data_IF_498147060154
#
_entry.id   IF_498147060154
#
_cell.length_a   1.000
_cell.length_b   1.000
_cell.length_c   1.000
_cell.angle_alpha   90.00
_cell.angle_beta   90.00
_cell.angle_gamma   90.00
#
_symmetry.space_group_name_H-M   'P 1'
#
loop_
_entity.id
_entity.type
_entity.pdbx_description
1 polymer ?
#
# COMPACT_ATOMS: atom_id res chain seq x y z
N UNK A 1 -3.91 -21.92 -4.13
CA UNK A 1 -3.57 -21.79 -2.95
C UNK A 1 -2.75 -20.28 -3.38
N UNK A 2 -2.87 -19.31 -2.23
CA UNK A 2 -2.27 -18.16 -2.64
C UNK A 2 -0.57 -18.37 -2.08
N UNK A 3 0.68 -18.09 -2.79
CA UNK A 3 1.61 -18.42 -2.84
C UNK A 3 2.99 -17.02 -1.82
N UNK A 4 1.78 -16.31 -1.19
CA UNK A 4 2.73 -15.57 -0.79
C UNK A 4 3.59 -16.32 1.09
N UNK A 5 4.92 -16.09 0.66
CA UNK A 5 5.79 -16.40 1.83
C UNK A 5 5.95 -15.03 3.00
N UNK A 6 5.51 -14.94 3.67
CA UNK A 6 5.67 -13.71 5.15
C UNK A 6 6.55 -14.20 6.17
N UNK A 7 7.25 -15.45 5.68
CA UNK A 7 8.62 -15.82 6.93
C UNK A 7 7.91 -15.25 8.67
N UNK A 8 6.67 -15.43 8.80
CA UNK A 8 6.13 -14.60 10.06
C UNK A 8 6.13 -13.35 10.07
N UNK A 9 6.73 -12.90 9.69
CA UNK A 9 7.46 -11.11 9.71
C UNK A 9 6.87 -10.22 9.65
N UNK A 10 5.27 -10.07 9.38
CA UNK A 10 4.17 -9.46 8.68
C UNK A 10 4.15 -8.49 9.83
N UNK A 11 4.19 -9.00 11.18
CA UNK A 11 4.04 -7.58 12.39
C UNK A 11 5.08 -6.51 12.50
N UNK A 12 6.54 -7.07 11.92
CA UNK A 12 7.72 -6.86 12.31
C UNK A 12 7.84 -5.54 10.77
N UNK A 13 7.46 -5.93 9.87
CA UNK A 13 7.07 -5.39 8.75
C UNK A 13 6.39 -4.22 8.75
N UNK A 14 4.86 -4.64 9.65
CA UNK A 14 3.96 -3.31 10.09
C UNK A 14 5.04 -2.61 10.72
N UNK A 15 5.81 -2.71 11.95
CA UNK A 15 6.57 -1.66 12.88
C UNK A 15 7.40 -0.82 12.26
N UNK A 16 8.03 -1.43 11.34
CA UNK A 16 9.29 -0.25 10.67
C UNK A 16 8.59 0.51 9.14
N UNK A 17 7.00 0.33 8.95
CA UNK A 17 6.47 1.01 8.18
C UNK A 17 5.80 1.95 9.24
N UNK A 18 5.48 1.58 10.61
CA UNK A 18 4.61 2.77 11.31
C UNK A 18 6.24 3.61 11.96
N UNK A 19 6.73 3.51 11.71
CA UNK A 19 8.47 4.01 13.01
C UNK A 19 8.57 4.87 11.52
N UNK A 20 8.34 4.77 10.04
CA UNK A 20 9.00 5.60 9.41
C UNK A 20 8.17 6.59 9.17
N UNK A 21 6.79 6.60 8.81
CA UNK A 21 5.29 7.19 8.97
C UNK A 21 4.51 6.71 9.66
N UNK A 22 3.80 7.05 11.03
CA UNK A 22 3.21 6.93 11.70
C UNK A 22 1.51 6.90 11.00
N UNK A 23 0.38 6.00 10.60
CA UNK A 23 -0.91 6.38 10.81
C UNK A 23 -1.06 6.76 9.58
N UNK A 24 -0.66 6.65 8.50
CA UNK A 24 -0.30 6.84 7.15
C UNK A 24 -1.51 6.00 6.33
N UNK A 25 -1.20 4.43 6.53
CA UNK A 25 -1.21 3.66 5.92
C UNK A 25 -0.44 3.26 4.81
N UNK A 26 -1.08 2.97 3.62
CA UNK A 26 -0.78 2.57 2.03
C UNK A 26 -0.98 3.67 1.25
N UNK A 27 -1.80 4.71 1.95
CA UNK A 27 -2.12 5.90 1.38
C UNK A 27 -1.27 6.92 0.80
N UNK A 28 -1.50 6.80 -0.60
CA UNK A 28 -0.25 7.50 -1.38
C UNK A 28 -0.88 8.96 -2.03
N UNK A 29 -2.36 8.81 -1.91
CA UNK A 29 -2.90 10.01 -3.14
C UNK A 29 -4.60 10.33 -2.21
N UNK A 30 -5.07 11.56 -2.11
CA UNK A 30 -6.19 11.86 -1.06
C UNK A 30 -7.44 10.87 -1.20
N UNK A 31 -7.46 10.91 -2.40
CA UNK A 31 -8.58 10.35 -3.61
C UNK A 31 -9.03 8.78 -2.78
N UNK A 32 -7.88 8.13 -2.52
CA UNK A 32 -7.93 6.88 -1.24
C UNK A 32 -8.80 7.12 0.15
N UNK A 33 -8.41 8.00 0.59
CA UNK A 33 -9.16 8.46 1.66
C UNK A 33 -10.55 8.69 1.41
N UNK A 34 -10.95 9.69 0.29
CA UNK A 34 -12.08 10.00 0.20
C UNK A 34 -12.77 8.81 -0.36
N UNK A 35 -12.85 8.13 -1.33
CA UNK A 35 -13.78 7.15 -1.33
C UNK A 35 -14.34 6.27 -0.14
N UNK A 36 -13.16 5.93 0.58
CA UNK A 36 -13.33 4.81 2.21
C UNK A 36 -14.57 5.86 2.72
N UNK A 37 -14.21 7.09 3.07
CA UNK A 37 -14.68 8.01 3.88
C UNK A 37 -16.51 7.73 3.32
N UNK A 38 -16.73 8.12 1.60
CA UNK A 38 -17.92 8.06 0.88
C UNK A 38 -18.48 6.81 1.31
N UNK A 39 -17.67 5.42 1.38
CA UNK A 39 -18.25 4.13 1.30
C UNK A 39 -18.98 4.08 3.01
N UNK A 40 -18.19 4.62 3.69
CA UNK A 40 -18.77 4.48 5.25
C UNK A 40 -19.84 5.42 5.25
N UNK A 41 -20.23 6.84 5.03
CA UNK A 41 -20.84 7.72 5.07
C UNK A 41 -22.33 6.81 4.06
N UNK A 42 -22.09 6.24 3.00
CA UNK A 42 -23.09 5.66 2.21
C UNK A 42 -23.61 5.02 2.83
N UNK A 43 -22.64 3.58 3.32
CA UNK A 43 -23.68 2.34 3.82
C UNK A 43 -24.15 2.81 5.41
N UNK A 44 -24.08 4.42 6.04
CA UNK A 44 -24.54 4.86 7.30
C UNK A 44 -25.99 5.19 6.23
N UNK A 45 -25.84 5.57 5.52
CA UNK A 45 -27.07 6.58 4.67
C UNK A 45 -28.55 5.37 4.45
N UNK A 46 -27.66 3.90 3.57
CA UNK A 46 -28.46 3.15 3.12
C UNK A 46 -29.07 2.54 4.43
N UNK A 47 -28.03 2.33 5.79
CA UNK A 47 -28.47 1.34 6.72
C UNK A 47 -29.96 2.35 7.66
N UNK A 48 -29.60 3.34 7.52
CA UNK A 48 -31.22 4.66 8.71
C UNK A 48 -32.21 4.36 7.67
N UNK A 49 -31.78 3.91 5.88
CA UNK A 49 -32.75 3.63 5.03
C UNK A 49 -33.65 2.24 5.33
N UNK A 50 -33.10 1.28 6.27
CA UNK A 50 -33.09 -0.17 6.31
C UNK A 50 -32.88 -0.96 5.33
N UNK A 51 -31.80 -0.20 4.20
CA UNK A 51 -31.01 -1.48 3.84
C UNK A 51 -29.65 -2.02 4.68
N UNK A 52 -29.12 -3.15 3.86
CA UNK A 52 -27.54 -3.86 4.44
C UNK A 52 -26.69 -3.79 3.97
N UNK A 53 -26.24 -2.89 3.41
CA UNK A 53 -25.14 -2.64 2.39
C UNK A 53 -23.75 -2.13 3.27
N UNK A 54 -23.10 -3.27 3.34
CA UNK A 54 -21.78 -3.44 4.31
C UNK A 54 -20.84 -1.75 3.98
N UNK A 55 -19.68 -1.36 4.83
CA UNK A 55 -18.87 -0.90 4.21
C UNK A 55 -18.21 -0.92 3.03
N UNK A 56 -17.65 -2.23 3.26
CA UNK A 56 -17.01 -2.65 2.05
C UNK A 56 -17.38 -2.65 1.28
N UNK A 57 -19.11 -2.99 0.70
CA UNK A 57 -19.78 -2.85 -0.48
C UNK A 57 -19.85 -1.74 -1.05
N UNK A 58 -20.50 -0.47 -0.30
CA UNK A 58 -20.49 0.64 -0.43
C UNK A 58 -18.65 1.70 -1.33
N UNK A 59 -18.03 1.43 -0.38
CA UNK A 59 -16.34 1.89 -0.86
C UNK A 59 -16.04 0.76 -2.50
N UNK A 60 -16.08 -0.13 -2.12
CA UNK A 60 -16.13 -0.83 -3.88
C UNK A 60 -16.64 -0.58 -4.92
N UNK A 61 -18.37 -0.23 -4.46
CA UNK A 61 -19.04 0.31 -5.61
C UNK A 61 -18.36 1.31 -6.17
N UNK A 62 -18.43 2.68 -5.10
CA UNK A 62 -17.34 3.92 -5.38
C UNK A 62 -16.31 3.59 -6.09
N UNK A 63 -15.23 3.31 -5.69
CA UNK A 63 -13.89 2.97 -6.04
C UNK A 63 -14.17 2.67 -7.62
N UNK A 64 -14.74 1.25 -7.83
CA UNK A 64 -15.06 0.80 -9.22
C UNK A 64 -15.97 2.29 -10.13
N UNK A 65 -16.42 2.93 -9.59
CA UNK A 65 -17.32 3.74 -10.33
C UNK A 65 -16.18 4.58 -10.89
N UNK A 66 -15.37 4.73 -9.68
CA UNK A 66 -14.37 6.21 -9.71
C UNK A 66 -13.49 5.47 -11.10
N UNK A 67 -13.01 4.34 -11.16
CA UNK A 67 -11.74 3.86 -11.68
C UNK A 67 -12.62 3.69 -13.15
N UNK A 68 -13.75 3.10 -13.37
CA UNK A 68 -14.49 3.30 -14.46
C UNK A 68 -14.39 4.46 -15.22
N UNK A 69 -15.27 5.66 -14.62
CA UNK A 69 -14.81 6.87 -15.12
C UNK A 69 -13.64 7.40 -15.56
N UNK A 70 -12.73 7.24 -15.12
CA UNK A 70 -11.36 7.49 -15.19
C UNK A 70 -10.47 7.45 -16.39
N UNK A 71 -10.55 5.84 -16.34
CA UNK A 71 -10.18 4.89 -17.75
C UNK A 71 -11.42 4.70 -18.83
N UNK A 72 -12.34 4.95 -18.58
CA UNK A 72 -13.29 5.56 -20.05
C UNK A 72 -13.07 6.54 -20.47
N UNK A 73 -12.78 7.61 -19.66
CA UNK A 73 -12.43 9.32 -20.02
C UNK A 73 -10.85 8.93 -20.64
N UNK A 74 -9.83 8.34 -20.10
CA UNK A 74 -8.42 8.69 -20.58
C UNK A 74 -8.38 7.41 -21.92
N UNK A 75 -9.04 6.93 -22.33
CA UNK A 75 -8.84 6.10 -23.35
C UNK A 75 -8.21 4.45 -23.12
N UNK A 76 -8.48 4.36 -21.51
CA UNK A 76 -8.39 2.86 -21.34
C UNK A 76 -6.72 2.52 -20.98
N UNK A 77 -5.97 3.97 -20.36
CA UNK A 77 -4.48 4.15 -20.86
C UNK A 77 -4.12 3.71 -19.25
N UNK A 78 -3.56 2.79 -18.97
CA UNK A 78 -2.85 2.60 -17.64
C UNK A 78 -1.95 3.72 -16.94
N UNK A 79 -2.31 3.90 -15.67
CA UNK A 79 -1.77 4.91 -14.84
C UNK A 79 -1.67 4.54 -13.33
N UNK A 80 -1.04 4.44 -12.48
CA UNK A 80 -0.59 4.18 -11.19
C UNK A 80 -2.16 4.45 -10.35
N UNK A 81 -2.58 5.44 -10.37
CA UNK A 81 -3.78 5.65 -9.73
C UNK A 81 -5.03 4.69 -10.14
N UNK A 82 -4.71 3.98 -10.91
CA UNK A 82 -6.40 3.37 -11.75
C UNK A 82 -5.84 2.12 -11.83
N UNK A 83 -7.54 1.13 -10.90
CA UNK A 83 -7.16 -0.73 -11.20
C UNK A 83 -8.18 -0.90 -11.34
N UNK A 84 -7.94 -2.20 -12.41
CA UNK A 84 -8.88 -2.69 -12.77
C UNK A 84 -9.59 -2.55 -14.28
N UNK A 85 -8.71 -2.21 -14.90
CA UNK A 85 -8.93 -1.76 -16.56
C UNK A 85 -9.29 -3.04 -17.19
N UNK A 86 -8.62 -4.54 -16.85
CA UNK A 86 -9.26 -5.14 -18.21
C UNK A 86 -10.60 -5.54 -17.62
N UNK A 87 -11.03 -5.67 -16.43
CA UNK A 87 -12.31 -5.86 -15.71
C UNK A 87 -13.85 -5.34 -15.71
N UNK A 88 -13.15 -3.67 -16.52
CA UNK A 88 -14.06 -2.69 -16.31
C UNK A 88 -14.18 -2.67 -17.69
N UNK A 89 -13.34 -2.75 -18.61
CA UNK A 89 -13.38 -2.26 -20.22
C UNK A 89 -14.51 -2.92 -21.03
N UNK A 90 -15.28 -3.72 -20.46
CA UNK A 90 -16.34 -4.25 -21.07
C UNK A 90 -17.71 -4.30 -20.15
N UNK A 91 -17.52 -3.63 -19.21
CA UNK A 91 -18.65 -3.17 -17.88
C UNK A 91 -19.69 -2.32 -18.44
N UNK A 92 -21.01 -2.12 -19.22
CA UNK A 92 -21.66 -1.13 -19.86
C UNK A 92 -22.84 -1.04 -18.94
N UNK A 93 -23.12 -1.84 -17.84
CA UNK A 93 -23.91 -1.42 -16.53
C UNK A 93 -23.34 -1.21 -15.46
N UNK A 94 -23.47 0.38 -15.02
CA UNK A 94 -22.42 0.46 -13.44
C UNK A 94 -23.96 0.98 -12.66
N UNK A 95 -24.90 0.03 -12.28
CA UNK A 95 -25.47 0.11 -11.61
C UNK A 95 -24.96 -0.16 -9.61
N UNK A 96 -25.31 0.70 -9.01
CA UNK A 96 -24.70 0.14 -7.97
C UNK A 96 -24.70 -1.13 -7.07
N UNK A 97 -25.74 -1.43 -7.27
CA UNK A 97 -25.93 -3.23 -7.31
C UNK A 97 -24.71 -4.29 -7.66
N UNK A 98 -24.83 -4.18 -9.34
CA UNK A 98 -23.48 -4.48 -9.62
C UNK A 98 -21.96 -3.84 -9.44
N UNK A 99 -21.94 -3.08 -9.12
CA UNK A 99 -20.29 -2.43 -8.72
C UNK A 99 -19.96 -2.65 -7.64
N UNK A 100 -21.47 -2.95 -6.45
CA UNK A 100 -21.01 -3.72 -5.21
C UNK A 100 -20.48 -5.31 -4.91
N UNK A 101 -21.07 -5.58 -5.34
CA UNK A 101 -20.54 -7.11 -5.89
C UNK A 101 -18.83 -7.29 -5.94
N UNK A 102 -18.44 -8.21 -5.08
CA UNK A 102 -16.85 -8.29 -5.22
C UNK A 102 -15.78 -8.82 -6.57
N UNK A 103 -16.73 -9.56 -7.42
CA UNK A 103 -16.38 -9.90 -8.61
C UNK A 103 -15.88 -8.78 -9.63
N UNK A 104 -17.23 -7.70 -9.59
CA UNK A 104 -17.16 -6.41 -10.50
C UNK A 104 -15.59 -5.68 -10.66
N UNK A 105 -14.75 -5.55 -9.46
CA UNK A 105 -13.87 -4.73 -9.87
C UNK A 105 -12.20 -5.61 -9.58
N UNK A 106 -11.53 -4.97 -8.64
CA UNK A 106 -10.40 -5.61 -8.21
C UNK A 106 -10.13 -6.57 -7.02
N UNK A 107 -9.41 -7.47 -6.96
CA UNK A 107 -9.18 -8.41 -5.42
C UNK A 107 -8.76 -7.74 -4.61
N UNK A 108 -7.74 -6.70 -4.84
CA UNK A 108 -6.97 -5.53 -4.09
C UNK A 108 -7.63 -4.38 -4.34
N UNK A 109 -8.34 -3.86 -3.97
CA UNK A 109 -9.28 -2.20 -3.76
C UNK A 109 -8.11 -1.19 -3.06
N UNK A 110 -8.31 0.20 -3.85
CA UNK A 110 -7.46 1.07 -2.66
C UNK A 110 -8.11 0.81 -1.28
N UNK A 111 -9.76 1.14 -0.46
CA UNK A 111 -9.37 0.81 0.40
C UNK A 111 -8.48 0.20 1.68
N UNK A 112 -8.37 -0.91 0.83
CA UNK A 112 -7.15 -1.72 1.61
C UNK A 112 -5.71 -1.10 2.35
N UNK A 113 -5.50 0.03 1.49
CA UNK A 113 -4.47 1.11 2.11
C UNK A 113 -4.70 2.36 3.23
N UNK A 114 -6.03 1.68 3.58
CA UNK A 114 -6.81 3.20 3.83
C UNK A 114 -7.18 2.86 5.46
N UNK A 115 -7.36 1.36 5.76
CA UNK A 115 -7.60 0.40 7.36
C UNK A 115 -6.95 1.29 8.13
N UNK A 116 -5.77 1.77 8.31
CA UNK A 116 -4.93 2.00 9.16
C UNK A 116 -5.21 3.66 9.05
N UNK A 117 -5.21 4.32 8.31
CA UNK A 117 -5.15 5.69 7.94
C UNK A 117 -5.85 6.16 8.63
N UNK A 118 -7.50 5.91 8.16
CA UNK A 118 -8.73 6.26 8.59
C UNK A 118 -8.81 6.67 10.32
N UNK A 119 -8.73 5.72 11.27
CA UNK A 119 -8.86 5.74 12.53
C UNK A 119 -7.57 7.12 13.12
N UNK A 120 -6.23 6.42 12.61
CA UNK A 120 -4.64 6.83 12.96
C UNK A 120 -5.44 8.53 12.90
N UNK A 121 -5.76 9.02 11.49
CA UNK A 121 -6.43 10.37 11.21
C UNK A 121 -7.34 10.92 12.03
N UNK A 122 -8.25 10.02 12.80
CA UNK A 122 -9.19 10.87 13.51
C UNK A 122 -10.42 10.97 12.41
N UNK A 123 -10.40 10.29 11.38
CA UNK A 123 -11.83 10.34 10.09
C UNK A 123 -12.57 9.68 10.42
N UNK A 124 -12.38 8.75 11.06
CA UNK A 124 -13.68 7.11 11.92
C UNK A 124 -12.92 7.58 13.16
N UNK A 125 -13.89 6.79 13.98
CA UNK A 125 -14.21 6.21 15.48
C UNK A 125 -12.89 5.04 16.05
N UNK A 126 -12.21 5.61 16.99
CA UNK A 126 -10.75 4.92 17.07
C UNK A 126 -11.45 3.25 17.72
N UNK A 127 -12.21 3.17 17.87
CA UNK A 127 -12.61 1.56 18.44
C UNK A 127 -13.00 0.37 17.62
N UNK A 128 -12.95 0.51 16.31
CA UNK A 128 -13.20 -0.33 15.53
C UNK A 128 -12.43 -0.67 15.05
N UNK A 129 -11.72 -2.15 14.88
CA UNK A 129 -10.49 -2.54 14.62
C UNK A 129 -10.83 -3.02 12.94
N UNK A 130 -11.49 -2.98 12.17
CA UNK A 130 -12.35 -3.49 10.64
C UNK A 130 -12.79 -2.42 10.14
N UNK A 131 -12.64 -2.52 8.91
CA UNK A 131 -13.23 -1.29 8.03
C UNK A 131 -14.88 -1.45 8.15
N UNK A 132 -15.13 -2.61 7.89
CA UNK A 132 -16.90 -3.09 8.37
C UNK A 132 -17.40 -2.18 9.46
N UNK A 133 -16.53 -1.79 10.29
CA UNK A 133 -17.47 -1.42 11.70
C UNK A 133 -16.67 0.08 11.98
N UNK A 134 -16.14 0.89 11.00
CA UNK A 134 -15.87 2.13 10.93
C UNK A 134 -17.34 2.88 10.84
N UNK A 135 -17.31 3.90 11.90
CA UNK A 135 -18.36 5.18 12.07
C UNK A 135 -17.33 6.64 11.74
N UNK A 136 -17.88 7.08 11.01
CA UNK A 136 -16.87 8.67 10.47
C UNK A 136 -17.56 9.00 11.78
N UNK A 137 -16.32 10.24 12.36
CA UNK A 137 -16.15 11.08 13.70
C UNK A 137 -16.57 12.50 13.21
N UNK A 138 -17.50 12.75 14.52
CA UNK A 138 -18.08 13.95 14.13
C UNK A 138 -17.47 14.50 13.11
N UNK A 139 -16.14 15.06 13.99
CA UNK A 139 -15.63 15.96 13.22
C UNK A 139 -15.34 15.54 12.07
N UNK A 140 -15.28 14.43 11.38
CA UNK A 140 -15.04 14.17 9.70
C UNK A 140 -16.25 14.57 8.97
N UNK A 141 -18.04 14.23 9.58
CA UNK A 141 -19.22 14.43 8.82
C UNK A 141 -19.32 16.10 9.20
N UNK A 142 -18.65 16.70 9.91
CA UNK A 142 -19.01 18.54 10.05
C UNK A 142 -17.52 19.02 9.02
N UNK A 143 -17.03 18.20 9.01
CA UNK A 143 -15.48 18.82 7.96
C UNK A 143 -16.05 18.69 6.40
N UNK A 144 -16.30 17.27 6.40
CA UNK A 144 -16.55 16.97 4.72
C UNK A 144 -18.09 16.64 4.13
N UNK A 145 -19.05 17.41 4.90
CA UNK A 145 -20.06 17.46 4.97
C UNK A 145 -20.82 16.15 4.34
N UNK A 146 -20.14 14.80 4.89
CA UNK A 146 -20.77 13.60 4.31
C UNK A 146 -22.14 13.79 5.92
N UNK A 147 -22.88 13.93 6.40
CA UNK A 147 -23.69 13.25 7.31
C UNK A 147 -25.05 14.08 6.90
N UNK A 148 -26.52 13.20 7.07
CA UNK A 148 -27.61 13.18 7.18
C UNK A 148 -28.14 15.21 7.73
N UNK A 149 -27.54 15.41 8.30
CA UNK A 149 -27.58 16.94 8.72
C UNK A 149 -26.47 17.77 8.90
N UNK A 150 -25.73 17.46 7.53
CA UNK A 150 -24.86 18.51 7.45
C UNK A 150 -24.97 19.61 6.81
N UNK A 151 -25.03 20.84 7.73
CA UNK A 151 -24.64 22.04 7.23
C UNK A 151 -23.61 22.55 6.43
N UNK A 152 -22.57 21.31 6.33
CA UNK A 152 -21.56 21.58 5.44
C UNK A 152 -21.63 21.60 4.23
N UNK A 153 -21.13 22.63 3.47
CA UNK A 153 -21.47 23.19 1.88
C UNK A 153 -20.18 21.88 0.65
N UNK A 154 -19.46 21.13 1.36
CA UNK A 154 -18.59 20.35 0.37
C UNK A 154 -18.68 19.17 0.36
N UNK A 155 -18.95 18.48 -0.90
CA UNK A 155 -19.29 17.18 -0.76
C UNK A 155 -20.64 16.89 -0.76
N UNK A 156 -21.41 17.68 -0.47
CA UNK A 156 -23.33 17.28 -0.78
C UNK A 156 -23.63 16.99 -1.54
N UNK A 157 -23.59 17.86 -2.58
CA UNK A 157 -24.19 17.35 -4.16
C UNK A 157 -23.68 16.07 -4.44
N UNK A 158 -22.15 16.10 -4.10
CA UNK A 158 -21.89 14.82 -4.86
C UNK A 158 -22.44 13.30 -3.97
N UNK A 159 -22.32 13.79 -2.50
CA UNK A 159 -22.64 12.82 -2.09
C UNK A 159 -24.37 12.28 -2.19
N UNK A 160 -24.84 13.24 -2.31
CA UNK A 160 -26.23 12.84 -2.31
C UNK A 160 -26.83 11.92 -3.98
N UNK A 161 -26.07 12.29 -5.06
CA UNK A 161 -25.88 11.98 -6.57
C UNK A 161 -25.50 10.70 -6.14
N UNK A 162 -24.26 9.95 -5.14
CA UNK A 162 -23.77 8.81 -4.93
C UNK A 162 -25.03 7.95 -4.51
N UNK A 163 -25.84 9.18 -3.26
CA UNK A 163 -26.73 8.35 -2.77
C UNK A 163 -28.03 8.07 -4.09
N UNK A 164 -28.79 9.00 -4.56
CA UNK A 164 -29.49 8.77 -5.59
C UNK A 164 -29.00 7.56 -6.63
N UNK A 165 -27.88 8.00 -6.85
CA UNK A 165 -27.73 6.22 -8.13
C UNK A 165 -27.51 5.18 -7.34
N UNK A 166 -27.10 4.91 -5.88
CA UNK A 166 -27.38 3.65 -5.18
C UNK A 166 -29.06 2.86 -4.94
N UNK A 167 -29.73 4.17 -5.22
CA UNK A 167 -30.91 4.07 -4.74
C UNK A 167 -31.64 3.42 -6.38
N UNK A 168 -30.83 3.52 -7.44
CA UNK A 168 -30.99 3.62 -8.87
C UNK A 168 -31.96 4.41 -9.32
N UNK A 169 -31.82 5.47 -8.86
CA UNK A 169 -32.58 6.95 -9.41
C UNK A 169 -32.05 7.87 -10.08
N UNK A 170 -30.70 8.15 -10.57
CA UNK A 170 -29.62 8.25 -11.83
C UNK A 170 -28.59 7.65 -12.29
N UNK A 171 -28.90 7.38 -13.54
CA UNK A 171 -27.82 6.73 -14.68
C UNK A 171 -26.13 7.66 -14.13
N UNK A 172 -25.13 7.05 -13.78
CA UNK A 172 -24.13 8.04 -13.90
C UNK A 172 -23.12 7.91 -15.26
N UNK A 173 -23.47 7.16 -16.09
CA UNK A 173 -22.84 7.36 -17.40
C UNK A 173 -23.36 7.88 -18.26
N UNK A 174 -24.16 8.98 -17.77
CA UNK A 174 -24.88 10.56 -18.52
C UNK A 174 -24.68 11.34 -18.31
N UNK A 175 -24.67 12.56 -19.30
CA UNK A 175 -24.84 13.58 -19.31
C UNK A 175 -24.02 14.52 -18.41
N UNK A 176 -25.23 15.36 -17.33
CA UNK A 176 -24.36 15.72 -16.05
C UNK A 176 -23.94 15.37 -15.30
N UNK A 177 -24.55 14.27 -14.98
CA UNK A 177 -24.20 13.41 -13.89
C UNK A 177 -22.89 12.89 -13.92
N UNK A 178 -22.50 12.19 -14.86
CA UNK A 178 -21.22 11.88 -15.82
C UNK A 178 -19.64 12.55 -15.60
N UNK A 179 -20.11 14.05 -15.84
CA UNK A 179 -19.17 14.82 -15.97
C UNK A 179 -19.12 15.20 -14.46
N UNK A 180 -20.02 15.74 -13.43
CA UNK A 180 -19.59 15.96 -12.05
C UNK A 180 -19.04 15.06 -11.24
N UNK A 181 -19.48 13.33 -11.49
CA UNK A 181 -19.22 12.18 -11.16
C UNK A 181 -17.50 12.35 -11.46
N UNK A 182 -17.05 12.27 -12.84
CA UNK A 182 -15.74 12.03 -13.51
C UNK A 182 -14.90 13.44 -12.51
N UNK A 183 -15.40 14.97 -12.53
CA UNK A 183 -14.49 15.65 -11.93
C UNK A 183 -14.30 15.11 -10.14
N UNK A 184 -15.31 14.97 -9.50
CA UNK A 184 -14.96 14.76 -8.44
C UNK A 184 -14.28 13.63 -7.76
N UNK A 185 -14.37 12.54 -8.70
CA UNK A 185 -14.55 10.94 -8.00
C UNK A 185 -13.04 10.72 -8.98
N UNK A 186 -12.51 11.01 -10.42
CA UNK A 186 -11.92 10.28 -11.36
C UNK A 186 -10.39 10.38 -10.18
N UNK A 187 -9.64 9.46 -9.93
CA UNK A 187 -7.82 9.50 -9.48
C UNK A 187 -7.10 10.17 -10.40
N UNK A 188 -7.30 10.51 -11.52
CA UNK A 188 -6.85 11.87 -12.70
C UNK A 188 -7.10 12.78 -12.16
N UNK A 189 -7.82 13.30 -11.54
CA UNK A 189 -8.14 14.46 -11.47
C UNK A 189 -7.92 15.35 -9.91
N UNK A 190 -7.45 16.14 -10.14
CA UNK A 190 -7.07 16.85 -8.54
C UNK A 190 -8.15 17.02 -7.69
N UNK A 191 -8.12 16.84 -6.26
CA UNK A 191 -9.05 17.32 -5.28
C UNK A 191 -9.36 18.40 -5.23
N UNK A 192 -10.31 19.23 -5.44
CA UNK A 192 -10.48 21.09 -5.15
C UNK A 192 -9.38 21.43 -3.74
N UNK A 193 -9.21 22.68 -4.01
CA UNK A 193 -8.26 23.20 -3.00
C UNK A 193 -8.95 23.01 -1.40
N UNK A 194 -9.76 23.27 -1.42
CA UNK A 194 -10.99 23.07 0.25
C UNK A 194 -10.36 21.84 0.71
N UNK A 195 -10.55 20.96 -0.41
CA UNK A 195 -10.91 19.12 0.21
C UNK A 195 -9.36 19.13 0.46
N UNK A 196 -7.93 19.86 -0.56
CA UNK A 196 -6.77 19.22 -0.46
C UNK A 196 -6.38 20.04 1.00
N UNK A 197 -6.74 21.03 1.56
CA UNK A 197 -6.72 21.98 2.67
C UNK A 197 -6.79 21.34 4.40
N UNK A 198 -8.27 20.56 3.68
CA UNK A 198 -8.81 19.90 4.81
C UNK A 198 -7.88 18.46 4.85
N UNK A 199 -7.76 17.92 4.40
CA UNK A 199 -6.53 16.62 4.27
C UNK A 199 -5.30 16.77 4.64
N UNK A 200 -5.00 18.27 4.58
CA UNK A 200 -3.84 18.47 4.70
C UNK A 200 -3.37 18.64 6.43
N UNK A 201 -4.29 19.47 6.58
CA UNK A 201 -4.61 19.72 8.51
C UNK A 201 -4.85 18.75 9.28
N UNK A 202 -5.59 17.43 8.50
CA UNK A 202 -5.96 15.92 9.30
C UNK A 202 -4.46 15.18 9.16
N UNK A 203 -3.80 15.43 8.30
CA UNK A 203 -2.35 14.70 8.09
C UNK A 203 -1.89 15.33 9.46
N UNK A 204 -1.25 16.90 9.20
CA UNK A 204 -0.65 17.35 10.63
C UNK A 204 -1.29 17.13 12.13
N UNK A 205 -2.60 17.42 12.12
CA UNK A 205 -3.34 16.89 13.62
C UNK A 205 -3.58 15.42 13.95
N UNK A 206 -3.52 14.52 13.38
CA UNK A 206 -3.92 13.21 13.27
C UNK A 206 -4.75 12.82 14.42
N UNK A 207 -5.72 11.62 14.86
CA UNK A 207 -6.40 11.63 15.59
C UNK A 207 -6.27 12.37 17.14
N UNK A 208 -7.48 12.53 18.14
CA UNK A 208 -7.24 12.39 19.32
C UNK A 208 -6.49 11.58 20.80
N UNK A 209 -6.39 10.53 20.00
CA UNK A 209 -6.14 9.13 20.56
C UNK A 209 -4.47 8.74 20.39
N UNK A 210 -4.23 9.37 19.36
CA UNK A 210 -2.31 9.35 18.75
C UNK A 210 -1.87 9.56 19.35
N UNK A 211 -0.62 8.46 19.71
CA UNK A 211 0.32 9.41 20.47
C UNK A 211 1.16 10.88 20.09
N UNK A 212 1.22 11.97 21.20
CA UNK A 212 1.83 12.61 20.69
C UNK A 212 3.57 12.65 19.76
N UNK A 213 4.22 11.94 20.26
CA UNK A 213 5.16 11.16 19.21
C UNK A 213 5.09 11.09 17.83
N UNK A 214 4.09 10.09 18.02
CA UNK A 214 4.09 9.50 16.63
C UNK A 214 3.54 10.54 15.54
N UNK A 215 2.34 11.57 15.87
CA UNK A 215 1.75 12.54 15.25
C UNK A 215 3.64 14.06 14.84
N UNK A 216 4.20 13.77 15.59
CA UNK A 216 5.54 14.32 15.65
C UNK A 216 6.41 14.08 14.49
N UNK A 217 5.99 12.76 14.22
CA UNK A 217 7.45 11.96 13.58
C UNK A 217 6.88 12.32 12.43
N UNK A 218 5.25 12.01 12.47
CA UNK A 218 4.68 12.31 10.96
C UNK A 218 4.58 13.72 10.10
N UNK A 219 4.36 14.68 11.34
CA UNK A 219 5.02 15.76 10.63
C UNK A 219 6.27 16.39 10.69
N UNK A 220 7.39 15.95 11.05
CA UNK A 220 8.67 16.44 10.73
C UNK A 220 8.69 15.14 9.48
N UNK A 221 8.21 14.19 9.21
CA UNK A 221 8.45 13.50 7.35
C UNK A 221 7.71 14.59 6.66
N UNK A 222 6.48 14.79 7.52
CA UNK A 222 5.55 15.77 6.08
C UNK A 222 6.53 17.17 5.37
N UNK A 223 7.41 17.85 6.78
CA UNK A 223 8.40 18.82 6.31
C UNK A 223 9.03 18.31 5.43
N UNK A 224 9.75 17.25 5.74
CA UNK A 224 10.92 16.75 4.94
C UNK A 224 10.48 16.56 3.47
N UNK A 225 9.46 15.79 3.76
CA UNK A 225 9.26 15.62 1.73
C UNK A 225 8.31 16.82 1.27
N UNK A 226 7.73 17.67 2.00
CA UNK A 226 7.83 18.92 1.53
C UNK A 226 9.24 19.96 0.76
N UNK A 227 10.06 19.74 1.70
CA UNK A 227 11.42 20.30 1.32
C UNK A 227 12.32 19.61 0.09
N UNK A 228 11.93 18.36 0.15
CA UNK A 228 12.28 17.29 -1.51
C UNK A 228 11.07 17.79 -2.69
N UNK A 229 9.96 17.80 -2.27
CA UNK A 229 9.05 18.68 -3.42
C UNK A 229 9.51 19.76 -3.95
N UNK A 230 9.92 20.99 -3.07
CA UNK A 230 10.42 22.28 -3.46
C UNK A 230 11.39 22.15 -4.20
N UNK A 231 12.37 21.14 -3.56
CA UNK A 231 13.64 21.43 -4.15
C UNK A 231 14.21 20.23 -4.91
N UNK A 232 13.76 19.75 -6.25
CA UNK A 232 13.32 17.96 -7.16
C UNK A 232 15.20 17.57 -6.93
N UNK A 233 15.96 18.45 -7.19
CA UNK A 233 17.54 17.89 -7.67
C UNK A 233 17.93 17.57 -6.11
N UNK A 234 17.44 18.06 -5.01
CA UNK A 234 17.90 16.98 -3.58
C UNK A 234 17.85 15.46 -4.04
N UNK A 235 18.68 14.54 -4.40
CA UNK A 235 18.38 13.19 -4.16
C UNK A 235 19.19 13.05 -2.65
N UNK A 236 17.48 12.22 -2.04
CA UNK A 236 17.76 12.09 -0.74
C UNK A 236 18.90 10.85 -0.40
N UNK A 237 19.87 10.55 0.27
CA UNK A 237 21.08 9.62 0.88
C UNK A 237 20.92 8.96 2.00
N UNK A 238 21.28 8.26 2.75
CA UNK A 238 21.78 7.59 3.79
C UNK A 238 22.42 8.10 4.60
N UNK A 239 23.43 8.95 3.48
CA UNK A 239 24.96 9.93 4.37
C UNK A 239 24.78 11.04 5.12
N UNK A 240 23.34 11.35 4.30
CA UNK A 240 23.11 12.76 4.81
C UNK A 240 21.52 12.92 5.46
N UNK A 241 21.11 13.02 6.95
CA UNK A 241 20.06 13.21 7.38
C UNK A 241 19.82 14.78 7.29
N UNK A 242 18.16 13.74 6.75
CA UNK A 242 17.45 15.74 6.87
C UNK A 242 17.29 16.27 8.30
N UNK A 243 17.78 17.56 8.43
CA UNK A 243 17.43 18.15 9.74
C UNK A 243 16.13 18.31 10.29
N UNK A 244 15.24 18.28 9.64
CA UNK A 244 13.58 17.71 10.00
C UNK A 244 13.59 16.70 10.62
N UNK A 245 14.35 15.75 10.41
CA UNK A 245 14.19 14.28 11.24
C UNK A 245 14.91 14.41 12.31
N UNK A 246 14.86 13.90 13.34
CA UNK A 246 15.64 13.40 14.82
C UNK A 246 16.16 12.72 14.28
N UNK A 247 17.05 12.58 15.16
CA UNK A 247 18.40 11.61 15.70
C UNK A 247 17.81 9.19 15.14
N UNK A 248 16.89 9.69 16.13
CA UNK A 248 15.79 8.55 16.64
C UNK A 248 14.77 7.84 15.12
N UNK A 249 14.62 8.67 14.19
CA UNK A 249 13.69 8.59 13.92
C UNK A 249 14.30 8.45 12.09
N UNK A 250 15.69 8.79 12.38
CA UNK A 250 16.71 8.70 11.13
C UNK A 250 16.91 7.11 11.67
N UNK A 251 17.01 6.93 12.76
CA UNK A 251 18.12 5.37 13.25
C UNK A 251 17.40 4.45 12.31
N UNK A 252 15.50 4.43 13.31
CA UNK A 252 14.66 3.79 12.51
C UNK A 252 14.39 3.73 10.97
N UNK A 253 14.54 4.10 9.91
CA UNK A 253 14.52 4.72 8.96
C UNK A 253 15.71 3.83 7.99
N UNK A 254 16.78 3.97 8.68
CA UNK A 254 18.48 3.11 8.30
C UNK A 254 17.90 1.25 8.62
N UNK A 255 17.33 1.29 10.11
CA UNK A 255 17.28 0.06 10.38
C UNK A 255 16.15 -1.06 9.79
N UNK A 256 14.88 -0.22 9.50
CA UNK A 256 13.87 -0.49 9.12
C UNK A 256 14.27 -1.14 7.56
N UNK A 257 15.33 -0.27 7.25
CA UNK A 257 15.75 -0.46 5.81
C UNK A 257 16.60 -1.90 5.60
N UNK A 258 17.43 -1.79 6.51
CA UNK A 258 18.14 -2.44 6.79
C UNK A 258 17.43 -4.52 6.89
N UNK A 259 16.49 -3.94 7.62
CA UNK A 259 15.62 -5.32 7.87
C UNK A 259 14.40 -5.76 6.37
N UNK A 260 14.66 -4.59 5.82
CA UNK A 260 13.68 -5.00 4.41
C UNK A 260 14.46 -5.80 3.55
N UNK A 261 15.74 -5.34 3.51
CA UNK A 261 17.23 -5.79 2.47
C UNK A 261 16.63 -7.62 2.98
N UNK A 262 17.26 -7.80 4.55
CA UNK A 262 17.39 -8.95 5.20
C UNK A 262 16.08 -9.83 5.09
N UNK A 263 14.98 -9.28 4.76
CA UNK A 263 13.84 -9.97 4.38
C UNK A 263 14.14 -10.42 3.06
N UNK A 264 13.70 -9.33 2.36
CA UNK A 264 14.10 -9.79 0.90
C UNK A 264 14.93 -10.82 -0.11
N UNK A 265 16.16 -10.58 1.10
CA UNK A 265 17.50 -11.59 0.47
C UNK A 265 16.92 -12.95 1.11
N UNK A 266 16.04 -13.25 2.20
CA UNK A 266 15.78 -14.55 2.95
C UNK A 266 14.78 -15.18 1.62
N UNK A 267 13.83 -14.22 0.90
CA UNK A 267 13.02 -14.72 0.05
C UNK A 267 13.79 -15.30 -1.38
N UNK A 268 15.02 -14.64 -1.48
CA UNK A 268 15.92 -14.93 -2.88
C UNK A 268 16.50 -16.57 -2.62
N UNK A 269 16.92 -16.58 -0.84
CA UNK A 269 17.12 -18.35 -0.28
C UNK A 269 16.24 -19.07 -0.88
N UNK A 270 15.05 -18.76 -0.85
CA UNK A 270 14.06 -19.60 -0.53
C UNK A 270 13.67 -19.93 -2.29
N UNK A 271 13.57 -18.66 -2.97
CA UNK A 271 13.41 -18.77 -4.24
C UNK A 271 14.47 -19.40 -5.33
N UNK A 272 15.78 -19.79 -5.19
CA UNK A 272 17.03 -20.43 -5.22
C UNK A 272 16.65 -21.44 -5.07
N UNK A 273 16.31 -21.93 -3.54
CA UNK A 273 16.64 -23.23 -3.61
C UNK A 273 14.97 -24.14 -4.17
N UNK A 274 13.91 -23.56 -4.29
CA UNK A 274 12.62 -23.90 -5.07
C UNK A 274 13.32 -24.27 -6.56
N UNK A 275 13.67 -23.29 -7.03
CA UNK A 275 14.17 -23.70 -8.64
C UNK A 275 15.19 -24.61 -8.81
N UNK A 276 16.30 -25.00 -7.72
CA UNK A 276 16.93 -26.18 -7.83
C UNK A 276 15.82 -26.93 -7.71
N UNK A 277 15.11 -27.27 -6.47
CA UNK A 277 14.20 -28.27 -6.76
C UNK A 277 13.50 -28.90 -8.21
N UNK A 278 13.32 -27.71 -8.31
CA UNK A 278 12.40 -27.68 -9.67
C UNK A 278 12.89 -28.05 -10.97
N UNK A 279 14.07 -28.40 -10.83
CA UNK A 279 15.07 -28.63 -12.17
C UNK A 279 15.17 -30.47 -11.83
N UNK A 280 15.46 -30.49 -10.01
CA UNK A 280 15.57 -32.64 -10.30
C UNK A 280 14.37 -32.92 -10.96
N UNK A 281 14.62 -34.18 -11.76
CA UNK A 281 13.85 -35.07 -12.55
C UNK A 281 13.39 -36.48 -11.37
N UNK A 282 14.13 -36.48 -10.06
CA UNK A 282 13.72 -37.48 -9.42
C UNK A 282 13.43 -37.31 -7.96
N UNK A 283 12.23 -37.58 -7.09
CA UNK A 283 12.05 -37.29 -5.86
C UNK A 283 12.04 -35.78 -5.43
N UNK A 284 12.49 -34.77 -6.32
CA UNK A 284 12.35 -33.16 -5.63
C UNK A 284 12.61 -33.00 -4.54
N UNK A 285 13.54 -33.78 -3.75
CA UNK A 285 13.94 -33.60 -2.44
C UNK A 285 15.18 -32.71 -2.24
N UNK A 286 15.75 -32.29 -0.78
CA UNK A 286 16.90 -31.85 -0.61
C UNK A 286 17.44 -31.77 0.81
N UNK A 287 18.18 -32.98 1.21
CA UNK A 287 18.48 -33.24 2.26
C UNK A 287 19.75 -32.00 2.59
N UNK A 288 18.98 -31.57 3.69
CA UNK A 288 20.12 -30.67 4.45
C UNK A 288 21.43 -30.88 5.45
N UNK A 289 21.53 -32.27 5.45
CA UNK A 289 22.53 -33.27 6.29
C UNK A 289 23.32 -33.89 5.25
N UNK A 290 23.24 -34.05 3.68
CA UNK A 290 23.54 -34.91 3.50
C UNK A 290 24.44 -34.26 1.24
N UNK A 291 23.66 -33.33 1.73
CA UNK A 291 23.63 -32.38 0.14
C UNK A 291 24.49 -31.50 0.11
N UNK A 292 25.37 -31.01 -0.91
CA UNK A 292 26.08 -29.87 -0.94
C UNK A 292 24.83 -28.41 -1.65
N UNK A 293 25.27 -27.51 -1.34
CA UNK A 293 24.13 -26.43 -1.73
C UNK A 293 24.64 -25.83 -2.98
N UNK A 294 23.26 -26.11 -4.14
CA UNK A 294 23.93 -25.04 -5.56
C UNK A 294 24.68 -23.88 -5.13
N UNK A 295 25.76 -23.51 -6.31
CA UNK A 295 25.92 -22.31 -6.05
C UNK A 295 25.21 -21.16 -5.83
N UNK A 296 24.08 -21.03 -6.82
CA UNK A 296 22.66 -19.85 -6.58
C UNK A 296 22.48 -19.64 -5.24
N UNK A 297 22.25 -20.87 -4.17
CA UNK A 297 22.14 -21.13 -2.92
C UNK A 297 23.33 -20.12 -1.86
N UNK A 298 24.22 -21.30 -2.13
CA UNK A 298 25.53 -20.49 -1.64
C UNK A 298 25.62 -18.66 -1.85
N UNK A 299 25.24 -18.58 -2.70
CA UNK A 299 25.56 -16.83 -3.19
C UNK A 299 24.32 -15.77 -2.44
N UNK A 300 22.93 -16.70 -2.58
CA UNK A 300 22.21 -16.19 -1.49
C UNK A 300 21.87 -16.34 -0.16
N UNK A 301 22.63 -16.65 0.31
CA UNK A 301 23.05 -17.48 1.36
C UNK A 301 24.29 -16.59 1.98
N UNK A 302 25.41 -16.47 1.34
CA UNK A 302 26.35 -15.65 1.47
C UNK A 302 26.14 -14.04 2.36
N UNK A 303 25.00 -13.46 0.99
CA UNK A 303 24.56 -12.39 1.06
C UNK A 303 23.07 -12.38 2.15
N UNK A 304 22.82 -12.92 2.74
CA UNK A 304 21.75 -13.22 4.11
C UNK A 304 22.69 -13.21 4.97
N UNK A 305 23.66 -13.38 4.83
CA UNK A 305 24.78 -13.44 6.84
C UNK A 305 24.81 -12.08 5.97
N UNK A 306 25.67 -11.47 5.22
CA UNK A 306 25.99 -10.15 5.19
C UNK A 306 24.75 -9.14 5.54
N UNK A 307 23.72 -8.97 5.05
CA UNK A 307 22.91 -8.05 5.49
C UNK A 307 21.86 -8.43 7.18
N UNK A 308 21.79 -9.42 7.26
CA UNK A 308 21.82 -9.80 8.70
C UNK A 308 23.05 -9.29 9.69
N UNK A 309 24.29 -9.41 9.48
CA UNK A 309 25.01 -8.57 10.52
C UNK A 309 25.12 -6.76 9.97
N UNK A 310 24.89 -6.50 8.85
CA UNK A 310 24.00 -5.09 8.95
C UNK A 310 23.25 -4.64 9.93
N UNK A 311 22.24 -5.54 10.09
CA UNK A 311 20.89 -5.36 10.42
C UNK A 311 21.31 -5.08 11.92
N UNK A 312 21.98 -6.18 12.45
CA UNK A 312 22.21 -6.58 13.92
C UNK A 312 23.78 -4.97 14.33
N UNK A 313 24.91 -4.90 13.61
CA UNK A 313 25.47 -3.51 13.94
C UNK A 313 24.61 -2.43 14.40
N UNK A 314 23.18 -2.25 13.75
CA UNK A 314 22.55 -0.97 14.00
C UNK A 314 21.88 -1.09 15.55
N UNK A 315 21.68 -2.24 15.88
CA UNK A 315 21.48 -2.26 17.45
C UNK A 315 20.38 -1.84 18.07
N UNK A 316 19.03 -2.15 16.64
CA UNK A 316 17.64 -1.71 17.21
C UNK A 316 17.00 -2.84 18.21
N UNK A 317 16.66 -2.11 19.25
CA UNK A 317 15.38 -3.39 20.19
C UNK A 317 14.50 -4.34 19.92
N UNK A 318 14.21 -3.66 18.29
CA UNK A 318 12.93 -4.86 18.18
C UNK A 318 12.96 -6.38 18.22
N UNK A 319 12.47 -7.26 19.05
CA UNK A 319 12.96 -8.60 19.31
C UNK A 319 12.71 -9.81 18.27
N UNK A 320 11.87 -9.65 17.49
CA UNK A 320 11.66 -10.70 16.66
C UNK A 320 12.48 -10.37 14.94
N UNK A 321 13.20 -8.90 14.69
CA UNK A 321 13.54 -8.70 13.55
C UNK A 321 15.47 -8.85 14.27
N UNK A 322 15.65 -9.09 15.89
CA UNK A 322 16.74 -9.08 16.39
C UNK A 322 17.21 -10.71 16.66
N UNK A 323 15.56 -11.88 16.70
CA UNK A 323 16.00 -13.01 16.69
C UNK A 323 16.10 -13.49 15.01
N UNK A 324 15.30 -12.68 14.11
CA UNK A 324 15.18 -13.44 12.92
C UNK A 324 16.88 -13.16 12.33
N UNK A 325 17.43 -12.00 12.27
CA UNK A 325 18.78 -11.85 12.22
C UNK A 325 19.71 -12.71 12.76
N UNK A 326 19.49 -13.18 14.15
CA UNK A 326 20.51 -13.97 14.66
C UNK A 326 20.34 -15.46 13.70
N UNK A 327 19.03 -16.06 13.77
CA UNK A 327 18.84 -17.59 13.19
C UNK A 327 19.60 -17.06 11.55
N UNK A 328 19.43 -16.01 10.73
CA UNK A 328 19.90 -16.02 9.18
C UNK A 328 21.55 -15.60 9.67
N UNK A 329 22.13 -15.67 10.71
CA UNK A 329 23.54 -15.93 11.02
C UNK A 329 23.92 -17.42 11.47
N UNK A 330 23.11 -18.36 11.29
CA UNK A 330 23.81 -19.28 12.22
C UNK A 330 24.51 -19.34 11.39
N UNK A 331 25.58 -20.62 12.10
CA UNK A 331 27.08 -20.95 11.86
C UNK A 331 26.99 -22.18 10.55
N UNK A 332 26.35 -22.80 10.62
CA UNK A 332 25.94 -23.60 9.38
C UNK A 332 24.72 -23.41 8.35
N UNK A 333 25.15 -23.09 6.95
CA UNK A 333 24.25 -23.18 5.85
C UNK A 333 22.80 -23.71 5.67
N UNK A 334 22.81 -25.00 6.44
CA UNK A 334 22.00 -25.73 6.88
C UNK A 334 20.85 -25.23 7.83
N UNK A 335 21.31 -25.07 9.12
CA UNK A 335 20.67 -24.37 9.84
C UNK A 335 20.18 -22.81 9.42
N UNK A 336 20.30 -22.33 8.83
CA UNK A 336 19.76 -20.67 8.00
C UNK A 336 18.05 -21.27 7.17
N UNK A 337 18.73 -22.51 6.35
CA UNK A 337 18.32 -22.79 5.26
C UNK A 337 16.55 -23.43 6.05
N UNK A 338 17.14 -24.35 7.08
CA UNK A 338 15.75 -24.95 7.98
C UNK A 338 15.09 -23.80 8.55
N UNK A 339 15.79 -23.29 9.23
CA UNK A 339 15.15 -21.91 10.06
C UNK A 339 13.81 -21.52 9.15
N UNK A 340 14.51 -20.67 7.16
CA UNK A 340 13.99 -20.02 6.76
C UNK A 340 12.21 -21.22 5.99
N UNK A 341 13.00 -22.68 5.76
CA UNK A 341 12.08 -23.33 5.26
C UNK A 341 11.00 -23.49 6.43
N UNK A 342 11.03 -23.50 7.71
CA UNK A 342 10.45 -24.02 9.03
C UNK A 342 9.03 -22.47 9.26
N UNK A 343 9.58 -21.15 8.79
CA UNK A 343 9.23 -20.26 8.68
C UNK A 343 8.02 -20.19 7.48
N UNK A 344 8.33 -20.67 6.00
CA UNK A 344 7.59 -20.67 5.08
C UNK A 344 6.71 -21.67 5.36
N UNK A 345 6.99 -23.03 5.08
CA UNK A 345 6.13 -23.19 5.29
C UNK A 345 4.78 -24.17 4.84
N UNK A 346 5.11 -23.27 3.24
CA UNK A 346 3.97 -23.36 2.09
C UNK A 346 4.54 -23.87 1.13
N UNK A 347 5.49 -22.96 0.53
CA UNK A 347 6.04 -23.31 -1.23
C UNK A 347 7.21 -24.65 -0.74
N UNK A 348 7.92 -24.73 0.29
CA UNK A 348 8.66 -25.15 0.71
C UNK A 348 8.06 -26.27 2.11
N UNK A 349 8.38 -27.19 2.05
CA UNK A 349 8.04 -27.90 3.91
C UNK A 349 9.59 -28.67 3.71
N UNK A 350 9.58 -28.53 5.04
CA UNK A 350 10.64 -29.58 5.97
C UNK A 350 10.01 -30.69 6.82
N UNK A 351 10.72 -32.19 6.42
CA UNK A 351 10.74 -33.56 7.37
C UNK A 351 11.95 -33.46 7.36
N UNK A 352 11.70 -33.55 8.57
CA UNK A 352 13.32 -34.12 9.26
C UNK A 352 14.36 -33.59 9.17
N UNK A 353 15.77 -33.70 8.20
CA UNK A 353 16.39 -33.01 7.28
C UNK A 353 16.39 -32.64 6.01
N UNK A 354 14.97 -33.22 5.55
CA UNK A 354 15.00 -33.17 3.88
C UNK A 354 13.69 -32.08 3.93
N UNK A 355 13.78 -31.12 2.58
CA UNK A 355 13.22 -30.12 2.37
C UNK A 355 12.47 -30.75 0.76
N UNK A 356 11.36 -30.29 0.95
CA UNK A 356 10.14 -31.14 0.11
C UNK A 356 9.29 -30.13 -0.73
N UNK A 357 9.07 -30.21 -2.21
CA UNK A 357 7.56 -29.11 -2.80
C UNK A 357 6.69 -29.41 -1.38
N UNK A 358 6.17 -27.88 -0.98
CA UNK A 358 4.73 -27.91 -0.67
C UNK A 358 3.42 -27.64 -1.14
N UNK A 359 2.09 -27.25 -0.74
CA UNK A 359 1.13 -27.31 -1.50
C UNK A 359 1.40 -26.41 -2.51
N UNK A 360 2.23 -25.11 -2.44
CA UNK A 360 1.84 -24.18 -3.19
C UNK A 360 3.41 -23.92 -3.88
N UNK A 361 4.34 -25.11 -4.08
CA UNK A 361 5.33 -25.28 -4.98
C UNK A 361 4.72 -25.52 -6.65
N UNK A 362 5.87 -24.41 -7.38
CA UNK A 362 5.23 -24.29 -8.81
C UNK A 362 7.02 -24.82 -9.75
N UNK A 363 7.75 -25.26 -8.70
CA UNK A 363 9.26 -25.66 -9.53
C UNK A 363 10.05 -24.24 -10.07
N UNK A 364 9.58 -23.32 -10.29
CA UNK A 364 9.86 -21.64 -10.76
C UNK A 364 9.73 -20.91 -9.79
N UNK A 365 10.44 -20.07 -9.70
CA UNK A 365 10.11 -18.75 -8.44
C UNK A 365 9.06 -18.28 -8.56
N UNK A 366 8.60 -17.32 -7.86
CA UNK A 366 7.03 -16.77 -8.16
C UNK A 366 7.32 -15.73 -8.81
N UNK A 367 6.49 -16.05 -10.35
CA UNK A 367 5.75 -15.06 -10.95
C UNK A 367 4.37 -14.74 -10.18
N UNK A 368 4.48 -15.00 -8.77
CA UNK A 368 3.17 -14.11 -8.07
C UNK A 368 3.42 -12.44 -8.53
N UNK A 369 4.31 -12.14 -9.18
CA UNK A 369 4.53 -10.75 -9.35
C UNK A 369 3.29 -10.08 -10.19
N UNK A 370 2.21 -10.86 -10.50
CA UNK A 370 0.63 -10.57 -10.85
C UNK A 370 0.40 -9.26 -9.92
N UNK A 371 0.76 -9.79 -8.35
CA UNK A 371 0.28 -8.64 -7.36
C UNK A 371 1.44 -7.95 -6.98
N UNK A 372 2.81 -8.39 -7.28
CA UNK A 372 3.50 -7.40 -6.63
C UNK A 372 4.30 -6.38 -8.60
N UNK A 373 3.54 -7.16 -9.45
CA UNK A 373 4.15 -5.73 -10.82
C UNK A 373 2.48 -4.78 -10.61
N UNK A 374 2.01 -4.85 -9.98
CA UNK A 374 1.07 -4.09 -9.90
C UNK A 374 1.20 -2.78 -9.42
N UNK A 375 2.03 -3.16 -7.89
CA UNK A 375 2.48 -2.47 -6.76
C UNK A 375 4.00 -1.22 -7.81
N UNK A 376 4.92 -2.88 -8.10
CA UNK A 376 5.85 -2.45 -9.25
C UNK A 376 6.13 -1.25 -10.36
N UNK A 377 5.01 -2.17 -11.04
CA UNK A 377 4.21 -1.02 -11.82
C UNK A 377 4.20 0.72 -11.40
N UNK A 378 2.92 0.46 -10.38
CA UNK A 378 3.09 1.59 -9.29
C UNK A 378 4.12 2.45 -9.11
N UNK A 379 5.45 1.75 -8.79
CA UNK A 379 6.21 2.11 -8.10
C UNK A 379 8.20 2.43 -9.26
N UNK A 380 7.48 1.99 -10.51
CA UNK A 380 8.25 2.40 -11.50
C UNK A 380 7.76 3.30 -12.15
N UNK A 381 6.72 3.97 -12.64
CA UNK A 381 6.06 5.09 -12.54
C UNK A 381 6.08 6.44 -11.88
N UNK A 382 7.33 6.42 -10.47
CA UNK A 382 7.11 7.10 -9.72
C UNK A 382 8.85 7.99 -10.04
N UNK A 383 8.80 9.10 -10.20
CA UNK A 383 9.55 9.96 -10.61
C UNK A 383 10.86 9.91 -9.66
N UNK A 384 10.85 10.10 -7.91
CA UNK A 384 11.25 10.64 -6.84
C UNK A 384 12.51 9.17 -6.77
N UNK A 385 13.51 8.91 -6.41
CA UNK A 385 14.07 7.80 -6.31
C UNK A 385 14.84 8.18 -4.89
N UNK A 386 14.52 7.09 -3.66
CA UNK A 386 14.55 7.06 -2.66
C UNK A 386 15.87 5.71 -2.20
N UNK A 387 16.52 6.21 -1.31
CA UNK A 387 17.59 5.14 -0.65
C UNK A 387 17.02 3.99 -0.76
N UNK A 388 18.00 2.94 -1.06
CA UNK A 388 17.82 1.86 -0.82
C UNK A 388 17.03 0.84 -0.02
N UNK A 389 16.30 0.41 -0.22
CA UNK A 389 15.47 -0.17 1.26
C UNK A 389 14.72 0.85 1.68
N UNK A 390 14.72 2.14 1.85
CA UNK A 390 13.72 2.68 2.58
C UNK A 390 12.26 2.73 2.40
N UNK A 391 11.80 2.91 3.49
CA UNK A 391 10.21 2.15 3.54
C UNK A 391 9.24 2.70 2.89
N UNK A 392 8.42 2.04 1.92
CA UNK A 392 7.55 2.82 1.20
C UNK A 392 6.53 3.65 1.69
N UNK A 393 6.19 3.75 2.80
CA UNK A 393 5.79 5.06 3.35
C UNK A 393 6.15 6.48 3.61
N UNK A 394 7.71 6.63 3.06
CA UNK A 394 8.37 7.24 3.15
C UNK A 394 7.62 8.14 1.06
N UNK A 395 7.95 7.31 0.27
CA UNK A 395 7.39 7.52 -0.74
C UNK A 395 6.16 7.61 -0.92
N UNK A 396 5.25 6.94 -0.53
CA UNK A 396 3.74 7.23 -0.33
C UNK A 396 3.19 8.78 0.23
N UNK A 397 4.20 9.21 1.67
CA UNK A 397 3.93 10.19 2.16
C UNK A 397 4.55 11.02 0.83
N UNK A 398 5.38 11.54 0.20
CA UNK A 398 5.78 12.45 -0.75
C UNK A 398 4.99 12.40 -1.87
N UNK A 399 4.27 11.13 -2.22
CA UNK A 399 3.02 11.37 -3.52
C UNK A 399 1.67 12.04 -3.02
N UNK A 400 1.60 11.23 -1.61
CA UNK A 400 0.27 12.21 -1.00
C UNK A 400 0.72 13.71 -1.07
N UNK A 401 1.51 14.07 -0.27
CA UNK A 401 2.21 15.69 -0.32
C UNK A 401 1.88 16.22 -1.27
N UNK A 402 2.49 15.54 -2.98
CA UNK A 402 2.69 16.14 -3.92
C UNK A 402 0.51 16.40 -4.22
N UNK A 403 0.02 14.90 -4.03
CA UNK A 403 -1.62 15.35 -4.64
C UNK A 403 -2.25 16.58 -3.93
N UNK A 404 -1.52 17.16 -2.70
CA UNK A 404 -2.22 18.14 -1.90
C UNK A 404 -1.89 19.43 -2.27
N UNK A 405 -0.56 19.22 -2.82
CA UNK A 405 -0.53 20.72 -3.43
C UNK A 405 -0.95 20.71 -4.92
N UNK A 406 -1.46 19.63 -5.52
CA UNK A 406 -2.27 19.61 -6.90
C UNK A 406 -1.11 19.01 -7.77
N UNK A 407 0.00 18.99 -7.49
CA UNK A 407 1.19 18.96 -8.50
C UNK A 407 1.78 16.99 -8.97
N UNK A 408 0.73 16.18 -8.35
CA UNK A 408 1.12 15.24 -8.41
C UNK A 408 1.41 14.50 -9.42
N UNK A 409 0.81 14.72 -10.90
CA UNK A 409 0.91 14.76 -12.10
C UNK A 409 2.33 14.37 -12.60
N UNK A 410 3.14 15.90 -12.01
CA UNK A 410 4.52 16.39 -12.64
C UNK A 410 5.54 15.13 -12.11
N UNK A 411 4.85 14.57 -11.16
CA UNK A 411 6.02 13.25 -10.30
C UNK A 411 5.73 12.28 -10.49
N UNK A 412 4.59 11.69 -11.30
CA UNK A 412 4.25 10.73 -11.71
C UNK A 412 4.78 10.31 -13.43
N UNK A 413 5.31 9.09 -13.57
CA UNK A 413 5.49 9.10 -14.76
C UNK A 413 4.84 8.69 -15.82
N UNK A 414 4.35 9.89 -17.10
CA UNK A 414 3.37 9.83 -18.07
C UNK A 414 4.29 10.41 -19.11
N UNK A 415 5.63 9.80 -20.05
CA UNK A 415 5.62 10.28 -20.80
C UNK A 415 6.26 11.63 -21.56
N UNK A 416 7.12 12.18 -22.50
CA UNK A 416 8.65 12.77 -22.50
C UNK A 416 8.27 14.44 -22.33
N UNK A 417 8.90 14.93 -21.48
CA UNK A 417 8.78 16.20 -22.21
C UNK A 417 9.09 16.55 -23.58
N UNK A 418 7.82 16.51 -24.21
CA UNK A 418 8.30 16.91 -25.89
C UNK A 418 8.61 18.43 -25.40
N UNK A 419 9.94 18.85 -25.82
CA UNK A 419 10.86 20.22 -26.19
C UNK A 419 9.87 20.90 -27.14
N UNK A 420 8.83 21.52 -26.97
CA UNK A 420 8.37 22.58 -27.43
C UNK A 420 9.45 23.55 -27.85
N UNK A 421 10.75 23.33 -28.02
CA UNK A 421 11.53 24.32 -28.88
C UNK A 421 12.35 23.51 -29.52
N UNK A 422 11.92 23.51 -30.84
CA UNK A 422 12.88 23.98 -32.36
C UNK A 422 11.93 24.14 -33.21
N UNK A 423 11.89 25.00 -33.74
CA UNK A 423 11.54 25.26 -35.33
C UNK A 423 9.43 26.05 -35.35
#
# INVERSE_FOLDING_TARGET
>A
MRRARTLGLGFTVRFFNEQAVPGIGGVWYGKQLWYALLGVALANKLKINGQKNTNIQCANAIEALSCWLALDHNGWKSDPRLRGANKLKNKKELTFEKASKSSFYVTQPMRMATVKALPALGLVQSDATRFNQYQLSEQCLLRFGLGTNSNGIYGRELFENIYQWSQGKCDVDKGRYKKLLYASLSPLEPMDETFRRLLTDVLHCGSKTEPHASKQRRRNALQWVEGLRQQPEQVPSWDSRPTMLDAEHWHDLQTGAAFFALRDQSLEVLDALELHLGALQDGRSFDLSKSTFPKPVLLALAKLRQRASEYLVLGHSEPTAFQFSRECRAESDAAIVRHLVERDGRVLRLMGSVVLPGPAFEGSPSSNHAETEALDEEADQRRLKWPTGMSSRMSNLFYLNADLHGDLDTWLSAAPFTNSEES
#
